data_IF_982319350946
#
_entry.id   IF_982319350946
#
_cell.length_a   1.000
_cell.length_b   1.000
_cell.length_c   1.000
_cell.angle_alpha   90.00
_cell.angle_beta   90.00
_cell.angle_gamma   90.00
#
_symmetry.space_group_name_H-M   'P 1'
#
loop_
_entity.id
_entity.type
_entity.pdbx_description
1 polymer ?
#
# COMPACT_ATOMS: atom_id res chain seq x y z
N UNK A 1 -15.09 -4.91 12.08
CA UNK A 1 -14.38 -4.23 12.09
C UNK A 1 -13.87 -3.83 13.53
N UNK A 2 -14.60 -4.20 14.60
CA UNK A 2 -14.63 -3.94 15.91
C UNK A 2 -13.91 -5.02 16.66
N UNK A 3 -14.42 -6.20 16.23
CA UNK A 3 -14.05 -7.71 16.66
C UNK A 3 -12.44 -7.71 16.53
N UNK A 4 -12.00 -7.44 15.43
CA UNK A 4 -10.70 -7.69 15.34
C UNK A 4 -9.65 -6.55 15.47
N UNK A 5 -10.15 -5.34 16.03
CA UNK A 5 -9.37 -4.68 16.78
C UNK A 5 -9.27 -5.24 18.29
N UNK A 6 -10.59 -5.70 18.88
CA UNK A 6 -10.31 -5.98 20.25
C UNK A 6 -9.54 -7.47 20.08
N UNK A 7 -9.32 -8.27 18.81
CA UNK A 7 -8.37 -9.61 19.06
C UNK A 7 -7.11 -8.94 18.79
N UNK A 8 -6.67 -7.32 17.96
CA UNK A 8 -5.11 -7.18 18.29
C UNK A 8 -4.54 -6.24 19.23
N UNK A 9 -5.60 -5.94 20.16
CA UNK A 9 -5.49 -4.98 21.64
C UNK A 9 -5.77 -6.38 22.63
N UNK A 10 -6.15 -7.15 22.45
CA UNK A 10 -5.84 -8.47 23.53
C UNK A 10 -4.54 -9.53 23.28
N UNK A 11 -3.94 -9.22 21.89
CA UNK A 11 -2.74 -10.04 21.11
C UNK A 11 -1.58 -8.90 21.74
N UNK A 12 -1.69 -7.41 21.36
CA UNK A 12 -0.50 -6.59 21.88
C UNK A 12 -0.61 -6.75 23.23
N UNK A 13 -1.47 -6.97 24.29
CA UNK A 13 -1.34 -6.65 25.85
C UNK A 13 -1.00 -8.18 26.27
N UNK A 14 -1.56 -8.76 25.52
CA UNK A 14 -0.47 -10.73 25.72
C UNK A 14 1.16 -10.57 25.29
N UNK A 15 1.38 -9.79 24.57
CA UNK A 15 2.89 -9.65 24.15
C UNK A 15 3.60 -8.80 25.04
N UNK A 16 3.19 -7.95 25.92
CA UNK A 16 3.56 -7.09 26.21
C UNK A 16 3.69 -7.56 27.91
N UNK A 17 2.96 -8.68 28.04
CA UNK A 17 2.85 -9.14 29.35
C UNK A 17 3.74 -10.13 29.14
N UNK A 18 3.98 -11.22 27.79
CA UNK A 18 5.17 -12.17 27.49
C UNK A 18 6.40 -11.44 27.55
N UNK A 19 6.53 -10.15 27.14
CA UNK A 19 8.13 -9.50 27.30
C UNK A 19 8.16 -9.29 28.39
N UNK A 20 7.47 -9.22 29.32
CA UNK A 20 8.08 -8.92 31.13
C UNK A 20 8.03 -10.30 32.01
N UNK A 21 8.34 -11.46 30.96
CA UNK A 21 8.12 -12.62 31.69
C UNK A 21 9.69 -12.68 31.63
N UNK A 22 10.20 -12.77 33.21
CA UNK A 22 11.87 -13.54 33.01
C UNK A 22 12.24 -14.87 32.10
N UNK A 23 11.72 -16.16 31.96
CA UNK A 23 11.69 -17.13 31.42
C UNK A 23 11.72 -16.95 29.98
N UNK A 24 10.84 -16.00 29.76
CA UNK A 24 11.08 -16.05 27.95
C UNK A 24 12.45 -15.03 27.98
N UNK A 25 12.52 -14.05 28.52
CA UNK A 25 13.64 -12.49 28.50
C UNK A 25 15.18 -13.90 28.49
N UNK A 26 14.80 -14.91 28.73
CA UNK A 26 16.21 -15.89 28.43
C UNK A 26 16.06 -16.84 27.45
N UNK A 27 15.17 -16.43 26.59
CA UNK A 27 15.19 -17.18 24.91
C UNK A 27 15.26 -16.46 24.09
N UNK A 28 16.65 -15.78 23.80
CA UNK A 28 16.67 -14.91 22.47
C UNK A 28 15.81 -15.26 21.18
N UNK A 29 15.51 -15.93 20.56
CA UNK A 29 14.81 -16.31 19.54
C UNK A 29 13.40 -16.18 19.48
N UNK A 30 12.81 -16.69 20.84
CA UNK A 30 11.46 -16.03 20.84
C UNK A 30 11.01 -14.46 21.43
N UNK A 31 12.15 -13.79 22.10
CA UNK A 31 11.88 -12.15 22.09
C UNK A 31 11.90 -11.66 20.59
N UNK A 32 13.25 -12.07 20.05
CA UNK A 32 13.49 -11.67 18.78
C UNK A 32 11.78 -11.64 17.69
N UNK A 33 11.32 -12.37 17.97
CA UNK A 33 9.88 -12.94 17.57
C UNK A 33 8.80 -12.29 17.85
N UNK A 34 8.72 -12.18 19.29
CA UNK A 34 8.05 -11.61 19.94
C UNK A 34 8.04 -10.04 19.28
N UNK A 35 9.33 -9.33 19.65
CA UNK A 35 9.16 -8.03 19.52
C UNK A 35 9.44 -7.24 18.05
N UNK A 36 9.19 -8.19 17.23
CA UNK A 36 8.65 -8.52 15.57
C UNK A 36 7.56 -7.85 16.04
N UNK A 37 6.54 -8.96 16.55
CA UNK A 37 5.57 -9.18 16.66
C UNK A 37 4.69 -8.01 16.68
N UNK A 38 4.84 -7.75 18.64
CA UNK A 38 4.92 -5.74 18.91
C UNK A 38 5.02 -4.98 18.23
N UNK A 39 6.18 -4.49 17.28
CA UNK A 39 6.49 -3.69 16.36
C UNK A 39 5.36 -3.71 15.27
N UNK A 40 5.27 -4.77 14.88
CA UNK A 40 4.05 -4.80 13.59
C UNK A 40 2.66 -4.30 14.12
N UNK A 41 2.79 -4.81 15.53
CA UNK A 41 0.79 -4.49 15.69
C UNK A 41 0.76 -3.08 16.40
N UNK A 42 2.11 -2.71 17.08
CA UNK A 42 2.39 -1.34 17.62
C UNK A 42 1.75 -0.18 17.20
N UNK A 43 1.62 0.35 16.03
CA UNK A 43 1.13 1.07 15.09
C UNK A 43 -0.52 0.94 14.86
N UNK A 44 -0.66 -0.29 14.82
CA UNK A 44 -2.34 0.07 14.67
C UNK A 44 -2.85 -0.17 16.06
N UNK A 45 -2.91 -0.11 16.89
CA UNK A 45 -3.06 -0.11 18.58
C UNK A 45 -3.28 1.66 19.01
N UNK A 46 -1.74 2.15 18.67
CA UNK A 46 -1.67 3.58 18.99
C UNK A 46 -2.82 3.89 18.42
N UNK A 47 -3.07 3.77 16.72
CA UNK A 47 -4.26 4.60 15.87
C UNK A 47 -5.55 4.12 16.65
N UNK A 48 -5.60 2.99 17.45
CA UNK A 48 -7.06 2.46 17.42
C UNK A 48 -7.36 3.61 19.16
N UNK A 49 -6.30 3.56 19.87
CA UNK A 49 -6.16 4.67 21.21
C UNK A 49 -6.88 5.79 21.10
N UNK A 50 -5.62 6.26 19.29
CA UNK A 50 -6.01 7.76 19.21
C UNK A 50 -7.49 8.27 18.61
N UNK A 51 -8.05 6.87 17.63
CA UNK A 51 -9.54 7.01 17.20
C UNK A 51 -10.45 7.14 18.46
N UNK A 52 -10.41 6.04 19.59
CA UNK A 52 -10.96 6.46 20.33
C UNK A 52 -11.22 8.03 21.60
N UNK A 53 -9.69 8.46 21.81
CA UNK A 53 -9.45 9.69 22.27
C UNK A 53 -10.16 10.37 21.33
N UNK A 54 -10.30 10.46 20.45
CA UNK A 54 -11.34 11.55 19.35
C UNK A 54 -12.70 11.29 19.59
N UNK A 55 -13.28 10.49 19.72
CA UNK A 55 -14.36 9.99 20.27
C UNK A 55 -15.22 10.17 21.38
N UNK A 56 -14.44 10.41 22.49
CA UNK A 56 -14.79 10.29 23.88
C UNK A 56 -14.66 12.09 23.24
N UNK A 57 -13.36 12.72 22.96
CA UNK A 57 -13.80 14.53 22.78
C UNK A 57 -14.89 14.86 22.11
N UNK A 58 -15.32 14.33 21.03
CA UNK A 58 -16.33 14.47 19.77
C UNK A 58 -17.58 14.31 21.27
N UNK A 59 -17.95 13.18 22.17
CA UNK A 59 -18.94 13.02 23.42
C UNK A 59 -19.12 14.16 24.02
N UNK A 60 -17.76 14.12 24.68
CA UNK A 60 -18.07 15.58 25.53
C UNK A 60 -18.17 16.71 25.28
N UNK A 61 -17.23 17.39 23.93
CA UNK A 61 -17.71 18.62 23.42
C UNK A 61 -19.24 18.35 22.71
N UNK A 62 -20.07 17.92 22.32
CA UNK A 62 -21.82 17.33 21.91
C UNK A 62 -22.03 17.91 23.22
N UNK A 63 -22.06 16.70 24.70
CA UNK A 63 -22.24 17.30 25.59
C UNK A 63 -22.84 19.00 26.15
N UNK A 64 -21.07 19.17 25.55
CA UNK A 64 -20.67 20.79 25.83
C UNK A 64 -22.03 21.68 25.72
N UNK A 65 -22.07 21.51 23.52
CA UNK A 65 -22.88 21.97 22.92
C UNK A 65 -24.35 21.85 23.29
N UNK A 66 -24.64 20.57 23.82
CA UNK A 66 -26.02 21.02 24.67
C UNK A 66 -26.36 21.44 26.08
N UNK A 67 -25.45 21.89 26.68
CA UNK A 67 -25.43 22.58 27.69
C UNK A 67 -25.07 24.00 27.33
N UNK A 68 -24.70 24.44 26.48
CA UNK A 68 -23.92 25.84 26.38
C UNK A 68 -25.44 26.80 25.38
N UNK A 69 -26.63 25.92 25.09
CA UNK A 69 -27.61 26.57 24.33
C UNK A 69 -28.02 28.18 24.77
N UNK A 70 -27.53 28.69 25.43
CA UNK A 70 -28.12 30.25 26.10
C UNK A 70 -26.67 31.53 25.49
N UNK A 71 -25.58 30.75 24.90
CA UNK A 71 -24.11 31.51 24.52
C UNK A 71 -24.12 31.71 23.13
N UNK A 72 -24.45 32.53 22.39
CA UNK A 72 -24.31 32.15 20.96
C UNK A 72 -23.04 31.81 20.30
N UNK A 73 -21.94 33.09 20.56
CA UNK A 73 -20.71 32.90 20.60
C UNK A 73 -20.17 31.71 20.99
N UNK A 74 -19.91 30.95 22.03
CA UNK A 74 -19.79 29.66 22.35
C UNK A 74 -20.28 28.78 22.09
N UNK A 75 -21.55 28.66 21.17
CA UNK A 75 -22.13 27.44 20.47
C UNK A 75 -21.31 27.58 19.31
N UNK A 76 -20.70 28.96 18.88
CA UNK A 76 -20.36 28.90 17.08
C UNK A 76 -18.68 28.02 17.10
N UNK A 77 -18.42 28.64 18.78
CA UNK A 77 -16.99 27.71 18.96
C UNK A 77 -16.92 26.73 18.78
N UNK A 78 -17.98 25.82 20.06
CA UNK A 78 -17.93 24.85 20.04
C UNK A 78 -18.13 23.83 18.67
N UNK A 79 -19.03 24.48 17.75
CA UNK A 79 -19.32 23.80 16.29
C UNK A 79 -17.89 23.74 15.58
N UNK A 80 -17.59 24.68 15.90
CA UNK A 80 -16.00 24.67 14.87
C UNK A 80 -15.50 23.70 15.69
N UNK A 81 -15.43 23.68 16.68
CA UNK A 81 -13.90 22.99 17.29
C UNK A 81 -14.48 20.95 17.25
N UNK A 82 -15.85 21.01 16.92
CA UNK A 82 -16.59 19.55 16.29
C UNK A 82 -16.29 19.17 15.06
N UNK A 83 -16.38 20.03 14.28
CA UNK A 83 -16.12 19.81 12.34
C UNK A 83 -14.64 19.74 13.03
N UNK A 84 -13.82 20.51 13.42
CA UNK A 84 -12.27 19.65 13.01
C UNK A 84 -11.96 18.55 13.55
N UNK A 85 -12.72 17.99 14.69
CA UNK A 85 -12.40 16.59 15.59
C UNK A 85 -12.83 15.60 14.34
N UNK A 86 -14.43 16.07 14.05
CA UNK A 86 -14.81 14.93 13.21
C UNK A 86 -14.21 15.02 11.48
N UNK A 87 -13.81 15.74 11.34
CA UNK A 87 -12.22 15.64 10.36
C UNK A 87 -10.69 15.12 10.40
N UNK A 88 -10.41 15.13 11.75
CA UNK A 88 -9.23 14.71 12.13
C UNK A 88 -9.85 13.18 12.54
N UNK A 89 -10.63 12.68 12.85
CA UNK A 89 -11.51 11.43 13.25
C UNK A 89 -11.29 10.83 11.76
N UNK A 90 -12.02 11.38 11.02
CA UNK A 90 -12.05 10.80 9.49
C UNK A 90 -10.74 10.59 9.02
N UNK A 91 -9.82 10.95 8.92
CA UNK A 91 -8.48 11.00 8.54
C UNK A 91 -7.58 9.68 9.16
N UNK A 92 -8.16 9.47 10.51
CA UNK A 92 -7.98 8.23 11.44
C UNK A 92 -8.09 7.06 10.74
N UNK A 93 -9.69 7.42 10.95
CA UNK A 93 -10.75 6.05 10.02
C UNK A 93 -9.90 5.53 8.85
N UNK A 94 -9.49 6.52 7.52
CA UNK A 94 -9.28 6.04 6.50
C UNK A 94 -7.74 5.73 7.33
N UNK A 95 -6.85 6.08 7.53
CA UNK A 95 -5.59 5.58 7.71
C UNK A 95 -5.77 3.83 8.84
N UNK A 96 -6.41 3.85 9.84
CA UNK A 96 -6.86 2.50 10.59
C UNK A 96 -7.58 1.63 8.97
N UNK A 97 -8.13 1.98 8.52
CA UNK A 97 -8.42 0.98 7.61
C UNK A 97 -7.71 0.74 6.74
N UNK A 98 -6.93 1.16 6.10
CA UNK A 98 -5.62 1.05 5.12
C UNK A 98 -4.84 0.13 5.72
N UNK A 99 -4.59 -0.01 7.20
CA UNK A 99 -3.76 -0.40 7.82
C UNK A 99 -4.14 -1.78 8.78
N UNK A 100 -5.65 -1.96 8.48
CA UNK A 100 -6.20 -3.15 8.89
C UNK A 100 -6.80 -4.10 7.81
N UNK A 101 -6.47 -3.56 6.35
CA UNK A 101 -5.97 -4.49 5.06
C UNK A 101 -5.39 -5.74 5.57
N UNK A 102 -5.30 -7.16 5.71
CA UNK A 102 -4.68 -8.21 5.45
C UNK A 102 -3.40 -7.88 4.32
N UNK A 103 -1.81 -7.33 5.14
CA UNK A 103 -0.78 -7.57 4.38
C UNK A 103 -0.76 -9.37 3.25
N UNK A 104 -0.73 -8.97 2.16
CA UNK A 104 -0.23 -10.50 1.32
C UNK A 104 1.48 -10.81 1.97
N UNK A 105 1.67 -11.96 2.18
CA UNK A 105 3.01 -12.53 3.19
C UNK A 105 4.29 -12.08 1.77
N UNK A 106 3.62 -12.07 0.64
CA UNK A 106 4.49 -11.82 -1.01
C UNK A 106 4.56 -10.12 -1.14
N UNK A 107 3.63 -9.70 -0.64
CA UNK A 107 3.89 -8.29 -0.52
C UNK A 107 5.62 -7.47 -0.47
N UNK A 108 5.77 -8.12 -0.23
CA UNK A 108 7.38 -7.56 0.13
C UNK A 108 8.81 -8.10 -0.22
N UNK A 109 8.05 -9.41 -1.44
CA UNK A 109 9.13 -10.12 -2.48
C UNK A 109 9.72 -9.16 -3.53
N UNK A 110 10.57 -9.07 -4.11
CA UNK A 110 11.29 -9.19 -5.20
C UNK A 110 10.47 -9.46 -6.47
N UNK A 111 9.62 -8.98 -7.30
CA UNK A 111 9.07 -9.62 -9.00
C UNK A 111 10.17 -10.20 -10.20
N UNK A 112 9.76 -11.26 -10.74
CA UNK A 112 10.58 -11.30 -11.87
C UNK A 112 9.56 -10.96 -12.90
N UNK A 113 9.94 -10.11 -13.89
CA UNK A 113 8.61 -9.91 -15.12
C UNK A 113 9.26 -10.33 -16.53
N UNK A 114 8.28 -10.81 -16.92
CA UNK A 114 8.48 -11.42 -18.61
C UNK A 114 7.26 -10.37 -19.53
N UNK A 115 8.23 -10.36 -20.31
CA UNK A 115 7.31 -9.37 -21.35
C UNK A 115 7.61 -10.18 -22.71
N UNK A 116 6.61 -10.72 -23.39
CA UNK A 116 6.80 -11.74 -24.42
C UNK A 116 5.85 -10.63 -25.61
N UNK A 117 6.12 -10.18 -27.16
CA UNK A 117 5.24 -9.61 -27.92
C UNK A 117 4.54 -10.83 -28.62
N UNK A 118 2.92 -10.10 -28.93
CA UNK A 118 2.30 -11.58 -28.62
C UNK A 118 2.17 -11.19 -30.12
N UNK A 119 0.98 -11.78 -31.14
CA UNK A 119 1.01 -11.60 -32.45
C UNK A 119 0.65 -10.45 -33.10
N UNK A 120 1.01 -10.32 -34.40
CA UNK A 120 1.39 -8.22 -34.52
C UNK A 120 3.07 -8.21 -34.96
N UNK A 121 3.97 -8.75 -35.37
CA UNK A 121 5.01 -9.13 -36.13
C UNK A 121 6.00 -7.74 -35.49
N UNK A 122 6.68 -6.86 -36.20
CA UNK A 122 7.80 -6.00 -35.56
C UNK A 122 6.69 -5.10 -34.50
N UNK A 123 5.26 -4.32 -35.30
CA UNK A 123 5.23 -3.60 -34.23
C UNK A 123 4.62 -4.45 -32.43
N UNK A 124 4.27 -5.64 -32.32
CA UNK A 124 3.70 -5.96 -31.30
C UNK A 124 5.46 -6.39 -30.63
N UNK A 125 6.43 -6.08 -31.16
CA UNK A 125 7.81 -5.93 -30.50
C UNK A 125 8.47 -4.76 -30.21
N UNK A 126 8.10 -3.76 -30.85
CA UNK A 126 8.22 -2.40 -30.34
C UNK A 126 6.70 -1.87 -28.98
N UNK A 127 6.14 -2.61 -28.86
CA UNK A 127 4.90 -2.30 -27.93
C UNK A 127 5.91 -3.03 -27.09
N UNK A 128 5.78 -4.36 -27.31
CA UNK A 128 6.92 -5.05 -25.84
C UNK A 128 7.99 -4.17 -25.50
N UNK A 129 9.15 -3.63 -26.40
CA UNK A 129 9.95 -2.63 -25.69
C UNK A 129 9.20 -1.33 -25.03
N UNK A 130 8.26 -0.73 -25.57
CA UNK A 130 7.75 0.66 -24.84
C UNK A 130 7.27 -0.08 -23.65
N UNK A 131 6.54 -1.39 -23.64
CA UNK A 131 6.09 -1.23 -22.37
C UNK A 131 7.46 -1.58 -21.02
N UNK A 132 8.29 -2.02 -21.71
CA UNK A 132 9.79 -2.60 -20.67
C UNK A 132 10.67 -1.36 -20.59
N UNK A 133 10.18 -0.07 -21.12
CA UNK A 133 11.21 1.18 -21.15
C UNK A 133 9.53 1.69 -19.79
N UNK A 134 8.28 1.53 -19.99
CA UNK A 134 7.51 1.79 -18.83
C UNK A 134 7.48 1.53 -18.14
N UNK A 135 8.04 -0.28 -17.41
CA UNK A 135 8.21 -0.69 -16.04
C UNK A 135 9.69 -0.31 -15.20
N UNK A 136 10.63 0.03 -16.05
CA UNK A 136 11.76 0.28 -16.08
C UNK A 136 12.08 1.98 -15.58
N UNK A 137 11.28 2.67 -16.00
CA UNK A 137 11.04 3.94 -15.39
C UNK A 137 10.19 4.17 -13.88
N UNK A 138 9.12 3.40 -14.41
CA UNK A 138 8.04 3.22 -12.99
C UNK A 138 9.22 2.93 -11.75
N UNK A 139 10.10 1.47 -11.88
CA UNK A 139 11.09 1.18 -11.24
C UNK A 139 11.97 2.12 -11.09
N UNK A 140 12.20 3.42 -11.30
CA UNK A 140 13.19 4.11 -10.97
C UNK A 140 12.46 5.14 -10.48
N UNK A 141 11.33 5.94 -10.73
CA UNK A 141 10.77 6.88 -10.19
C UNK A 141 10.61 6.27 -8.18
N UNK A 142 10.40 4.84 -8.24
CA UNK A 142 9.99 4.29 -6.67
C UNK A 142 11.25 3.95 -6.07
N UNK A 143 12.43 4.44 -6.59
CA UNK A 143 13.79 4.54 -6.19
C UNK A 143 14.56 2.70 -6.20
N UNK A 144 13.47 1.57 -6.80
CA UNK A 144 13.62 -0.17 -7.10
C UNK A 144 15.02 -0.11 -8.17
N UNK A 145 15.70 -1.06 -7.87
CA UNK A 145 16.66 -1.57 -8.56
C UNK A 145 15.87 -2.26 -9.84
N UNK A 146 16.64 -2.65 -10.91
CA UNK A 146 16.35 -3.45 -11.78
C UNK A 146 17.47 -4.11 -12.69
N UNK A 147 17.03 -5.48 -12.76
CA UNK A 147 18.71 -6.37 -13.48
C UNK A 147 17.92 -7.05 -14.42
N UNK A 148 18.02 -7.08 -15.68
CA UNK A 148 17.83 -7.40 -17.31
C UNK A 148 18.26 -9.06 -16.80
N UNK A 149 17.88 -10.54 -17.06
CA UNK A 149 18.26 -11.35 -16.59
C UNK A 149 17.82 -11.70 -18.28
N UNK A 150 17.43 -11.74 -18.90
CA UNK A 150 17.17 -12.18 -20.40
C UNK A 150 16.45 -10.94 -21.45
N UNK A 151 17.18 -10.65 -22.14
CA UNK A 151 16.60 -9.69 -23.47
C UNK A 151 16.94 -10.49 -24.75
N UNK A 152 15.68 -10.43 -25.50
CA UNK A 152 15.61 -10.81 -27.19
C UNK A 152 15.64 -9.74 -27.70
N UNK A 153 15.94 -9.17 -28.77
CA UNK A 153 15.90 -7.66 -29.46
C UNK A 153 15.30 -8.22 -31.44
N UNK A 154 14.76 -7.44 -31.20
CA UNK A 154 14.76 -7.43 -32.74
C UNK A 154 15.25 -6.39 -34.06
N UNK A 155 15.54 -6.91 -35.02
CA UNK A 155 16.05 -5.76 -35.25
C UNK A 155 15.85 -4.42 -36.10
N UNK A 156 14.72 -4.22 -35.70
CA UNK A 156 13.89 -2.73 -35.51
C UNK A 156 14.18 -2.03 -34.28
N UNK A 157 14.68 -2.67 -33.20
CA UNK A 157 14.65 -2.14 -31.60
C UNK A 157 13.59 -2.37 -31.12
N UNK A 158 12.87 -3.29 -31.52
CA UNK A 158 11.77 -4.00 -30.50
C UNK A 158 12.52 -5.18 -29.74
N UNK A 159 11.13 -5.98 -29.44
CA UNK A 159 11.58 -7.02 -28.11
C UNK A 159 10.75 -8.13 -28.23
N UNK A 160 11.39 -8.98 -28.68
CA UNK A 160 10.98 -10.27 -28.87
C UNK A 160 10.25 -11.01 -27.65
N UNK A 161 11.58 -10.70 -26.44
CA UNK A 161 11.21 -11.09 -25.25
C UNK A 161 12.03 -11.09 -24.40
N UNK A 162 11.88 -9.99 -23.21
CA UNK A 162 12.37 -9.67 -21.85
C UNK A 162 12.13 -10.27 -20.36
N UNK A 163 13.07 -10.86 -19.75
CA UNK A 163 13.13 -11.05 -18.42
C UNK A 163 13.88 -10.23 -17.74
N UNK A 164 13.50 -9.65 -16.07
CA UNK A 164 14.08 -8.67 -15.80
C UNK A 164 13.37 -8.98 -14.13
N UNK A 165 14.65 -8.64 -13.50
CA UNK A 165 13.86 -8.38 -12.43
C UNK A 165 13.87 -6.99 -11.26
N UNK A 166 13.01 -6.98 -10.54
CA UNK A 166 12.83 -5.47 -9.91
C UNK A 166 13.03 -5.66 -7.97
N UNK A 167 14.06 -5.21 -8.01
CA UNK A 167 14.47 -5.67 -6.34
C UNK A 167 13.87 -4.21 -5.79
N UNK A 168 13.15 -3.89 -4.61
CA UNK A 168 12.95 -3.02 -3.53
C UNK A 168 12.03 -3.14 -2.24
N UNK A 169 11.50 -2.61 -2.09
CA UNK A 169 10.22 -2.53 -0.73
C UNK A 169 9.00 -2.72 -1.97
N UNK A 170 8.30 -3.41 -1.06
CA UNK A 170 7.02 -3.49 -1.53
C UNK A 170 6.63 -3.84 -3.03
N UNK A 171 7.36 -4.70 -4.04
CA UNK A 171 7.53 -4.58 -5.30
C UNK A 171 6.61 -5.44 -5.40
N UNK A 172 6.10 -6.89 -5.13
CA UNK A 172 5.25 -7.35 -5.52
C UNK A 172 3.89 -6.54 -5.58
N UNK A 173 3.91 -6.41 -4.31
CA UNK A 173 2.72 -5.46 -3.67
C UNK A 173 1.99 -4.92 -5.19
N UNK A 174 2.65 -4.44 -5.93
CA UNK A 174 2.78 -3.24 -6.99
C UNK A 174 2.20 -3.71 -8.06
N UNK A 175 3.11 -4.85 -8.29
CA UNK A 175 3.42 -5.41 -9.39
C UNK A 175 2.75 -6.49 -9.86
N UNK A 176 1.82 -7.10 -8.65
CA UNK A 176 1.33 -8.36 -8.51
C UNK A 176 -0.11 -8.52 -9.79
N UNK A 177 -0.84 -7.65 -9.62
CA UNK A 177 -1.66 -7.48 -10.66
C UNK A 177 -1.52 -6.92 -12.21
N UNK A 178 0.16 -6.80 -12.85
CA UNK A 178 0.46 -6.37 -13.98
C UNK A 178 0.48 -7.62 -14.74
N UNK A 179 0.43 -8.69 -14.38
CA UNK A 179 0.19 -10.43 -15.24
C UNK A 179 -1.20 -9.83 -16.14
N UNK A 180 -1.13 -10.50 -17.02
CA UNK A 180 -2.17 -10.51 -17.92
C UNK A 180 -1.67 -10.43 -19.39
N UNK A 181 -2.62 -9.92 -20.71
CA UNK A 181 -2.54 -9.30 -22.04
C UNK A 181 -2.60 -7.94 -21.57
N UNK A 182 -1.68 -7.20 -22.39
CA UNK A 182 -1.53 -5.68 -22.71
C UNK A 182 -2.25 -5.96 -24.25
N UNK A 183 -2.88 -4.81 -24.71
CA UNK A 183 -3.58 -4.18 -25.85
C UNK A 183 -3.28 -2.95 -26.20
N UNK A 184 -2.75 -2.68 -27.27
CA UNK A 184 -2.95 -1.23 -27.46
C UNK A 184 -3.70 -1.00 -29.16
N UNK A 185 -3.74 0.02 -29.02
CA UNK A 185 -4.72 0.62 -30.61
C UNK A 185 -4.07 1.87 -30.75
N UNK A 186 -3.13 1.82 -31.85
CA UNK A 186 -2.89 2.87 -32.32
C UNK A 186 -2.12 3.02 -33.74
N UNK A 187 -2.06 4.00 -34.54
CA UNK A 187 -1.05 3.99 -35.78
C UNK A 187 0.43 3.72 -35.45
N UNK A 188 0.37 2.58 -35.75
CA UNK A 188 2.04 1.75 -35.85
C UNK A 188 2.75 3.15 -36.51
N UNK A 189 3.95 2.87 -36.25
CA UNK A 189 5.23 4.10 -36.44
C UNK A 189 5.73 3.36 -38.33
N UNK A 190 5.11 2.18 -38.61
CA UNK A 190 5.51 1.74 -39.56
C UNK A 190 4.79 1.91 -40.83
N UNK A 191 3.42 2.72 -40.42
CA UNK A 191 1.97 2.62 -41.01
C UNK A 191 1.86 3.33 -42.05
N UNK A 192 2.65 3.80 -43.47
CA UNK A 192 2.24 5.05 -44.03
C UNK A 192 1.04 5.47 -44.10
N UNK A 193 -0.20 5.29 -43.88
CA UNK A 193 -1.59 5.22 -44.59
C UNK A 193 -2.15 5.43 -43.60
N UNK A 194 -1.47 5.79 -42.26
CA UNK A 194 -2.64 6.47 -41.11
C UNK A 194 -3.64 5.54 -40.61
N UNK A 195 -3.50 3.99 -40.73
CA UNK A 195 -4.37 3.22 -40.42
C UNK A 195 -4.15 2.65 -38.90
N UNK A 196 -5.26 2.85 -38.26
CA UNK A 196 -5.04 2.52 -36.56
C UNK A 196 -5.27 0.92 -37.05
N UNK A 197 -4.07 0.27 -35.93
CA UNK A 197 -3.53 -1.11 -35.84
C UNK A 197 -3.93 -1.88 -34.32
N UNK A 198 -4.52 -2.77 -34.00
CA UNK A 198 -4.52 -3.39 -32.69
C UNK A 198 -3.36 -4.15 -32.63
#
# INVERSE_FOLDING_TARGET
MQKRIEEIENRFDLIESQLKDPEISADYSKIQKLLKEHSSIKEKVDLVRMVRELENKITDTNSMLKSSSNEEELTIMIQDELKKLKLDKLKLDNKLSNLMVPKDPNDNKNAIMEIRAGTGGEEAGLFASNLFRMYIRYAQRKGWQTEIINLNETGVGGVKEVVFQINGEEVFRYLKHESGIHRVQRVPLTESSGRIHT
#
